data_IF_617759748944
#
_entry.id   IF_617759748944
#
_cell.length_a   1.000
_cell.length_b   1.000
_cell.length_c   1.000
_cell.angle_alpha   90.00
_cell.angle_beta   90.00
_cell.angle_gamma   90.00
#
_symmetry.space_group_name_H-M   'P 1'
#
loop_
_entity.id
_entity.type
_entity.pdbx_description
1 polymer ?
#
# COMPACT_ATOMS: atom_id res chain seq x y z
N UNK A 1 -20.09 3.32 -3.50
CA UNK A 1 -19.13 2.93 -2.34
C UNK A 1 -17.83 1.46 -2.75
N UNK A 2 -17.01 1.99 -2.97
CA UNK A 2 -15.90 0.68 -2.96
C UNK A 2 -15.63 -0.01 -1.28
N UNK A 3 -15.57 -1.09 -1.56
CA UNK A 3 -15.55 -2.36 -0.66
C UNK A 3 -14.52 -2.37 -0.67
N UNK A 4 -12.96 -1.90 -0.52
CA UNK A 4 -11.98 -2.55 -0.32
C UNK A 4 -12.28 -4.04 0.76
N UNK A 5 -12.24 -4.96 0.60
CA UNK A 5 -12.39 -6.29 0.72
C UNK A 5 -10.73 -6.26 0.94
N UNK A 6 -10.10 -6.33 2.11
CA UNK A 6 -8.36 -6.11 2.48
C UNK A 6 -8.38 -8.17 2.43
N UNK A 7 -8.13 -8.67 1.50
CA UNK A 7 -8.38 -10.41 2.00
C UNK A 7 -6.50 -10.74 1.98
N UNK A 8 -5.76 -10.58 3.28
CA UNK A 8 -4.31 -11.11 3.63
C UNK A 8 -4.37 -12.44 2.94
N UNK A 9 -3.59 -12.52 1.92
CA UNK A 9 -3.48 -14.16 1.42
C UNK A 9 -1.79 -14.40 2.40
N UNK A 10 -2.08 -14.65 3.72
CA UNK A 10 -0.21 -15.18 4.33
C UNK A 10 -0.03 -16.34 3.57
N UNK A 11 0.90 -15.81 2.37
CA UNK A 11 2.02 -17.28 2.15
C UNK A 11 2.58 -16.42 0.80
N UNK A 12 3.79 -15.94 0.87
CA UNK A 12 5.04 -15.87 -0.44
C UNK A 12 6.74 -15.57 0.18
N UNK A 13 7.46 -16.52 -0.14
CA UNK A 13 8.68 -16.12 0.79
C UNK A 13 9.37 -15.12 -0.43
N UNK A 14 9.36 -14.03 0.15
CA UNK A 14 10.16 -13.46 -0.68
C UNK A 14 11.69 -13.40 0.11
N UNK A 15 12.57 -13.78 -0.75
CA UNK A 15 13.96 -13.70 -0.63
C UNK A 15 14.56 -12.82 -0.50
N UNK A 16 15.17 -13.05 1.26
CA UNK A 16 16.01 -12.12 2.03
C UNK A 16 17.30 -11.61 1.02
N UNK A 17 17.19 -10.52 0.46
CA UNK A 17 18.53 -9.69 0.42
C UNK A 17 18.39 -8.35 -0.44
N UNK A 18 18.91 -7.41 0.24
CA UNK A 18 19.12 -5.87 -0.46
C UNK A 18 17.64 -5.14 -0.88
N UNK A 19 16.76 -4.76 0.70
CA UNK A 19 16.21 -3.82 0.29
C UNK A 19 16.77 -2.99 1.37
N UNK A 20 17.47 -2.20 1.01
CA UNK A 20 18.27 -0.81 1.62
C UNK A 20 17.58 0.01 1.04
N UNK A 21 16.94 0.55 1.89
CA UNK A 21 16.05 2.05 1.89
C UNK A 21 16.94 3.02 1.22
N UNK A 22 16.73 2.92 -0.19
CA UNK A 22 17.00 4.28 -1.11
C UNK A 22 16.23 5.30 -1.17
N UNK A 23 15.98 6.26 0.30
CA UNK A 23 15.57 6.89 0.74
C UNK A 23 16.26 7.84 0.23
N UNK A 24 15.95 8.27 -0.69
CA UNK A 24 16.44 9.78 -1.15
C UNK A 24 15.57 10.33 -0.71
N UNK A 25 15.97 11.86 0.27
CA UNK A 25 15.37 12.86 0.98
C UNK A 25 15.07 13.81 -0.26
N UNK A 26 14.23 13.86 -0.95
CA UNK A 26 13.90 14.80 -2.16
C UNK A 26 12.37 15.69 -1.51
N UNK A 27 12.86 16.68 -1.57
CA UNK A 27 11.84 17.76 -1.56
C UNK A 27 10.53 16.95 -2.05
N UNK A 28 9.93 16.31 -2.91
CA UNK A 28 9.13 15.83 -3.73
C UNK A 28 8.41 15.02 -2.78
N UNK A 29 9.08 13.59 -1.93
CA UNK A 29 8.81 13.22 -1.30
C UNK A 29 8.27 13.60 0.30
N UNK A 30 8.11 14.71 0.76
CA UNK A 30 8.25 15.40 2.11
C UNK A 30 6.58 16.26 1.29
N UNK A 31 6.51 16.52 -0.05
CA UNK A 31 5.82 17.37 -0.09
C UNK A 31 4.51 16.33 -0.65
N UNK A 32 4.59 14.82 -0.95
CA UNK A 32 3.52 14.15 -0.87
C UNK A 32 3.32 12.85 0.65
N UNK A 33 4.41 13.18 1.63
CA UNK A 33 3.83 12.85 3.15
C UNK A 33 2.43 13.60 3.54
N UNK A 34 2.76 15.40 3.49
CA UNK A 34 2.02 16.20 3.64
C UNK A 34 0.39 16.34 3.09
N UNK A 35 0.57 15.76 1.98
CA UNK A 35 -0.57 15.64 1.03
C UNK A 35 -1.48 14.72 1.81
N UNK A 36 -0.82 13.25 1.52
CA UNK A 36 -0.81 12.04 2.21
C UNK A 36 -1.91 12.42 3.68
N UNK A 37 -1.07 12.94 4.42
CA UNK A 37 -1.51 13.27 5.98
C UNK A 37 -3.25 14.44 6.11
N UNK A 38 -3.03 14.62 4.73
CA UNK A 38 -4.16 15.53 4.54
C UNK A 38 -5.48 14.98 4.36
N UNK A 39 -5.61 13.41 3.93
CA UNK A 39 -6.41 12.59 3.55
C UNK A 39 -7.37 12.44 4.70
N UNK A 40 -8.66 12.39 5.02
CA UNK A 40 -9.60 11.51 5.84
C UNK A 40 -9.24 10.71 6.44
N UNK A 41 -8.51 9.37 5.72
CA UNK A 41 -8.29 8.10 6.13
C UNK A 41 -7.20 8.09 7.18
N UNK A 42 -6.28 9.52 7.25
CA UNK A 42 -5.07 9.37 7.61
C UNK A 42 -5.03 9.17 8.95
N UNK A 43 -6.38 10.00 9.59
CA UNK A 43 -7.07 10.50 11.13
C UNK A 43 -6.64 8.82 11.73
N UNK A 44 -7.21 8.07 10.83
CA UNK A 44 -7.77 6.69 10.99
C UNK A 44 -6.53 6.03 11.13
N UNK A 45 -6.05 5.98 10.72
CA UNK A 45 -4.73 5.11 10.46
C UNK A 45 -4.51 4.06 11.74
N UNK A 46 -4.33 4.67 12.77
CA UNK A 46 -4.50 4.04 14.14
C UNK A 46 -5.15 3.18 14.21
N UNK A 47 -6.21 3.17 14.55
CA UNK A 47 -7.80 2.58 14.79
C UNK A 47 -7.75 1.21 13.73
N UNK A 48 -7.41 1.60 12.37
CA UNK A 48 -7.22 0.82 11.60
C UNK A 48 -6.21 -0.48 11.92
N UNK A 49 -4.66 0.01 12.08
CA UNK A 49 -3.78 -1.06 12.32
C UNK A 49 -4.06 -1.78 13.51
N UNK A 50 -5.18 -1.46 14.54
CA UNK A 50 -5.63 -1.72 15.87
C UNK A 50 -6.39 -2.64 15.02
N UNK A 51 -7.69 -2.87 14.88
CA UNK A 51 -8.82 -2.89 14.26
C UNK A 51 -8.01 -4.22 13.45
N UNK A 52 -7.19 -4.29 13.05
CA UNK A 52 -6.56 -5.22 12.25
C UNK A 52 -5.85 -6.74 12.83
N UNK A 53 -5.16 -5.96 13.99
CA UNK A 53 -4.58 -6.96 14.81
C UNK A 53 -5.57 -7.74 15.77
N UNK A 54 -6.77 -7.28 15.99
CA UNK A 54 -7.78 -7.58 16.91
C UNK A 54 -8.84 -8.93 15.88
N UNK A 55 -8.53 -8.47 14.51
CA UNK A 55 -9.84 -9.11 13.64
C UNK A 55 -9.31 -9.58 12.43
N UNK A 56 -9.70 -10.69 11.98
CA UNK A 56 -8.89 -11.01 10.64
C UNK A 56 -9.94 -10.97 9.09
N UNK A 57 -11.01 -9.82 10.02
CA UNK A 57 -11.75 -9.05 8.85
C UNK A 57 -12.15 -7.79 9.12
N UNK A 58 -11.72 -6.62 8.47
CA UNK A 58 -12.20 -4.79 8.38
C UNK A 58 -12.77 -4.35 7.77
N UNK A 59 -13.28 -4.16 7.63
CA UNK A 59 -14.53 -2.98 6.74
C UNK A 59 -14.96 -1.80 6.87
N UNK A 60 -13.63 -1.47 5.79
CA UNK A 60 -13.40 0.19 5.63
C UNK A 60 -14.28 0.78 5.00
N UNK A 61 -15.19 1.17 5.29
CA UNK A 61 -16.21 2.52 4.92
C UNK A 61 -16.16 4.25 4.80
N UNK A 62 -16.53 4.45 3.31
CA UNK A 62 -15.97 6.36 3.35
C UNK A 62 -16.76 6.43 1.94
N UNK A 63 -16.43 7.86 2.00
CA UNK A 63 -16.56 8.65 0.74
C UNK A 63 -15.61 8.57 -0.42
N UNK A 64 -16.16 8.75 -1.66
CA UNK A 64 -14.89 8.87 -2.79
C UNK A 64 -13.97 9.68 -2.84
N UNK A 65 -12.79 9.58 -2.73
CA UNK A 65 -11.73 10.90 -2.44
C UNK A 65 -11.11 10.80 -1.15
N UNK A 66 -11.53 9.90 -0.16
CA UNK A 66 -10.98 10.27 0.92
C UNK A 66 -9.85 8.90 1.34
N UNK A 67 -9.22 8.77 0.16
CA UNK A 67 -7.54 7.97 0.25
C UNK A 67 -7.74 6.39 0.45
N UNK A 68 -9.04 5.67 0.61
CA UNK A 68 -9.22 4.15 1.17
C UNK A 68 -8.15 3.21 0.27
N UNK A 69 -8.60 3.20 -1.23
CA UNK A 69 -7.97 2.40 -1.45
C UNK A 69 -6.47 2.91 -2.05
N UNK A 70 -5.48 3.93 -1.70
CA UNK A 70 -4.35 3.89 -1.89
C UNK A 70 -3.51 4.59 -0.68
N UNK A 71 -4.38 4.55 0.67
CA UNK A 71 -3.68 4.56 2.16
C UNK A 71 -4.06 3.45 2.75
N UNK A 72 -4.56 2.65 2.59
CA UNK A 72 -5.14 1.50 3.92
C UNK A 72 -3.77 0.41 3.34
N UNK A 73 -3.61 0.26 1.97
CA UNK A 73 -2.52 -1.25 2.00
C UNK A 73 -1.03 -0.38 2.04
N UNK A 74 -0.75 0.97 2.22
CA UNK A 74 0.14 1.43 2.60
C UNK A 74 0.47 1.72 3.67
N UNK A 75 -0.33 2.30 4.62
CA UNK A 75 -0.48 2.00 5.93
C UNK A 75 -0.39 0.56 6.45
N UNK A 76 -1.09 -0.64 6.52
CA UNK A 76 -0.22 -1.92 6.27
C UNK A 76 1.04 -2.03 6.46
N UNK A 77 1.65 -2.55 4.97
CA UNK A 77 2.82 -2.42 4.82
C UNK A 77 3.59 -1.32 5.25
N UNK A 78 3.68 -0.41 6.21
CA UNK A 78 4.69 0.37 6.56
C UNK A 78 4.81 0.02 8.07
N UNK A 79 3.21 -0.58 9.21
CA UNK A 79 3.58 -1.09 9.95
C UNK A 79 3.98 -2.54 9.98
N UNK A 80 3.78 -3.18 8.84
CA UNK A 80 4.69 -4.71 9.13
C UNK A 80 6.53 -4.49 8.69
N UNK A 81 6.56 -3.28 8.24
CA UNK A 81 8.20 -3.26 7.60
C UNK A 81 8.52 -2.50 8.97
N UNK A 82 8.08 -1.42 9.92
CA UNK A 82 8.56 -0.73 10.75
C UNK A 82 8.28 -2.08 12.07
N UNK A 83 7.51 -3.02 12.09
CA UNK A 83 7.53 -4.32 13.11
C UNK A 83 8.80 -4.98 13.06
N UNK A 84 9.57 -5.17 11.93
CA UNK A 84 10.66 -5.86 10.94
C UNK A 84 9.96 -7.29 10.55
N UNK A 85 8.66 -7.24 10.27
CA UNK A 85 8.10 -8.47 9.16
C UNK A 85 7.74 -7.90 7.48
N UNK A 86 8.15 -6.99 7.20
CA UNK A 86 8.14 -6.59 6.26
C UNK A 86 8.10 -7.62 4.74
N UNK A 87 9.26 -8.44 5.00
CA UNK A 87 9.48 -9.62 3.88
C UNK A 87 8.87 -10.74 4.06
N UNK A 88 7.51 -10.78 4.93
CA UNK A 88 6.34 -11.57 4.64
C UNK A 88 5.18 -11.23 4.75
N UNK A 89 5.05 -9.83 4.53
CA UNK A 89 4.02 -8.94 4.00
C UNK A 89 3.82 -9.43 3.27
N UNK A 90 2.62 -9.50 2.46
CA UNK A 90 1.84 -9.25 0.91
C UNK A 90 0.59 -8.98 1.31
N UNK A 91 0.34 -8.14 0.24
CA UNK A 91 -1.20 -7.50 0.36
C UNK A 91 -1.49 -7.06 -1.85
N UNK A 92 -2.55 -8.04 -1.31
CA UNK A 92 -3.28 -7.83 -2.81
C UNK A 92 -4.48 -7.24 -2.88
N UNK A 93 -4.55 -5.53 -3.90
CA UNK A 93 -5.87 -4.84 -3.70
C UNK A 93 -6.51 -5.65 -4.66
N UNK A 94 -7.97 -5.97 -4.87
CA UNK A 94 -8.69 -6.41 -6.20
C UNK A 94 -9.09 -4.96 -6.43
N UNK A 95 -9.57 -4.72 -7.81
CA UNK A 95 -10.12 -3.44 -8.32
C UNK A 95 -10.88 -4.10 -9.38
N UNK A 96 -12.15 -3.34 -9.68
CA UNK A 96 -13.10 -4.05 -10.64
C UNK A 96 -12.03 -3.45 -11.99
N UNK A 97 -11.98 -2.32 -12.37
CA UNK A 97 -11.47 -1.32 -13.23
C UNK A 97 -10.33 -0.80 -12.37
N UNK A 98 -9.41 -0.54 -13.72
CA UNK A 98 -8.03 0.25 -13.16
C UNK A 98 -6.94 -0.04 -12.60
N UNK A 99 -6.39 -1.29 -12.10
CA UNK A 99 -5.52 -1.24 -11.33
C UNK A 99 -4.41 -1.15 -11.06
N UNK A 100 -4.00 -1.15 -12.70
CA UNK A 100 -2.34 -0.36 -13.24
C UNK A 100 -2.27 0.87 -12.89
N UNK A 101 -3.60 1.59 -13.10
CA UNK A 101 -3.07 3.07 -12.36
C UNK A 101 -3.06 3.59 -11.27
N UNK A 102 -3.52 2.80 -10.40
CA UNK A 102 -4.13 2.38 -8.62
C UNK A 102 -2.36 2.25 -8.25
N UNK A 103 -1.75 1.27 -8.72
CA UNK A 103 -0.32 0.70 -8.46
C UNK A 103 0.33 1.87 -9.17
N UNK A 104 0.47 2.38 -10.47
CA UNK A 104 1.57 3.76 -10.94
C UNK A 104 1.35 4.81 -9.91
N UNK A 105 0.25 5.14 -9.38
CA UNK A 105 0.07 6.41 -8.29
C UNK A 105 0.30 6.43 -6.76
N UNK A 106 0.42 4.28 -6.25
CA UNK A 106 0.64 4.24 -5.27
C UNK A 106 2.19 4.41 -5.54
N UNK A 107 3.20 4.00 -6.15
CA UNK A 107 4.79 4.09 -6.61
C UNK A 107 5.21 5.55 -6.85
N UNK A 108 4.17 6.38 -7.38
CA UNK A 108 4.52 7.96 -7.50
C UNK A 108 4.31 8.67 -6.10
N UNK A 109 3.32 8.64 -4.85
CA UNK A 109 2.93 8.54 -3.74
C UNK A 109 4.38 7.73 -2.73
N UNK A 110 4.91 7.21 -2.88
CA UNK A 110 6.20 6.43 -2.01
C UNK A 110 7.78 6.50 -3.26
N UNK A 111 7.40 7.80 -4.42
CA UNK A 111 8.94 8.55 -4.83
C UNK A 111 9.46 6.74 -5.19
N UNK A 112 8.94 5.64 -5.45
CA UNK A 112 9.58 4.25 -5.86
C UNK A 112 9.43 4.28 -7.24
N UNK A 113 10.32 3.79 -8.13
CA UNK A 113 10.85 3.58 -9.41
C UNK A 113 9.07 3.13 -10.03
N UNK A 114 9.01 2.74 -11.41
CA UNK A 114 7.85 2.45 -12.05
C UNK A 114 7.24 1.01 -11.55
N UNK A 115 5.94 0.68 -11.45
CA UNK A 115 5.77 -1.06 -10.74
C UNK A 115 6.07 -1.93 -11.59
N UNK A 116 6.63 -3.08 -10.87
CA UNK A 116 7.46 -4.04 -11.58
C UNK A 116 8.50 -4.23 -11.81
N UNK A 117 9.34 -2.94 -11.82
CA UNK A 117 10.76 -2.62 -11.89
C UNK A 117 11.35 -2.98 -10.95
N UNK A 118 12.99 -3.20 -11.14
CA UNK A 118 13.88 -3.96 -10.12
C UNK A 118 14.08 -2.68 -8.59
N UNK A 119 13.43 -3.48 -7.84
CA UNK A 119 13.30 -2.74 -6.46
C UNK A 119 11.93 -1.68 -6.20
N UNK A 120 11.19 -1.72 -6.52
CA UNK A 120 9.92 -1.41 -6.51
C UNK A 120 8.68 -2.48 -5.86
N UNK A 121 8.39 -2.18 -4.78
CA UNK A 121 7.24 -2.42 -3.73
C UNK A 121 6.38 -2.88 -4.35
N UNK A 122 6.09 -2.11 -5.52
CA UNK A 122 4.96 -1.72 -5.57
C UNK A 122 4.77 -2.62 -7.75
N UNK A 123 3.20 -3.48 -7.62
CA UNK A 123 2.93 -4.20 -8.58
C UNK A 123 1.57 -4.06 -9.01
N UNK A 124 1.23 -4.82 -10.52
CA UNK A 124 -0.09 -4.84 -10.35
C UNK A 124 -0.14 -6.22 -11.36
N UNK A 125 -1.49 -6.98 -11.73
CA UNK A 125 -1.69 -7.82 -12.75
C UNK A 125 -3.19 -7.71 -13.05
N UNK A 126 -3.09 -7.58 -14.42
CA UNK A 126 -4.35 -7.61 -15.24
C UNK A 126 -4.20 -8.98 -16.16
N UNK A 127 -5.54 -8.76 -17.13
CA UNK A 127 -5.38 -10.01 -17.63
C UNK A 127 -4.33 -9.78 -19.23
N UNK A 128 -3.32 -10.09 -19.53
CA UNK A 128 -2.44 -9.72 -20.60
C UNK A 128 -1.20 -8.59 -20.52
N UNK A 129 -1.39 -7.90 -18.82
CA UNK A 129 -0.39 -7.64 -18.83
C UNK A 129 0.12 -7.45 -17.24
N UNK A 130 1.21 -7.22 -16.78
CA UNK A 130 1.64 -7.11 -15.30
C UNK A 130 2.95 -6.21 -15.17
N UNK A 131 2.80 -5.63 -14.55
CA UNK A 131 4.17 -4.96 -14.14
C UNK A 131 4.78 -5.48 -12.48
#
# INVERSE_FOLDING_TARGET
MQLCVANIVQSFLVEKSNIIWRMGFTRIGADMLNIRATLPIAALKGDILQLMKEHDVLVVCGETGSGKTTQVPQFILDDMIESGHGGYCNIICTQPRRIAVVAERVADERCEPSPGSDGSLIGYQVRLDSA
#
